data_IF_480550797649
#
_entry.id   IF_480550797649
#
_cell.length_a   1.000
_cell.length_b   1.000
_cell.length_c   1.000
_cell.angle_alpha   90.00
_cell.angle_beta   90.00
_cell.angle_gamma   90.00
#
_symmetry.space_group_name_H-M   'P 1'
#
loop_
_entity.id
_entity.type
_entity.pdbx_description
1 polymer ?
#
# COMPACT_ATOMS: atom_id res chain seq x y z
N UNK A 1 1.90 -1.85 -7.54
CA UNK A 1 1.33 -2.24 -6.35
C UNK A 1 2.25 -1.26 -5.01
N UNK A 2 1.31 -1.06 -4.32
CA UNK A 2 2.42 0.00 -3.52
C UNK A 2 3.62 -0.88 -2.62
N UNK A 3 4.34 -0.42 -1.81
CA UNK A 3 4.99 -1.13 -1.24
C UNK A 3 5.50 -1.80 -0.37
N UNK A 4 3.82 -1.76 0.11
CA UNK A 4 3.55 -2.30 1.52
C UNK A 4 2.44 -3.23 0.79
N UNK A 5 2.19 -3.61 -0.17
CA UNK A 5 1.40 -4.66 -1.06
C UNK A 5 -0.47 -4.33 -0.78
N UNK A 6 -0.46 -3.19 0.16
CA UNK A 6 -1.64 -2.52 0.46
C UNK A 6 -2.42 -2.25 -0.86
N UNK A 7 -2.18 -1.77 -1.64
CA UNK A 7 -2.76 -0.97 -2.86
C UNK A 7 -2.23 -1.41 -3.88
N UNK A 8 -3.05 -1.71 -4.85
CA UNK A 8 -3.11 -1.48 -6.15
C UNK A 8 -3.25 -0.54 -7.03
N UNK A 9 -2.39 -0.01 -7.72
CA UNK A 9 -2.63 1.32 -9.19
C UNK A 9 -2.92 0.19 -10.29
N UNK A 10 -3.89 1.13 -10.91
CA UNK A 10 -4.90 0.08 -12.19
C UNK A 10 -4.78 1.16 -13.09
N UNK A 11 -3.75 1.33 -13.89
CA UNK A 11 -3.61 2.68 -15.12
C UNK A 11 -4.93 1.99 -16.36
N UNK A 12 -6.11 3.06 -16.28
CA UNK A 12 -6.90 2.83 -17.07
C UNK A 12 -6.42 4.38 -18.64
N UNK A 13 -7.42 4.29 -19.36
CA UNK A 13 -7.43 5.29 -20.87
C UNK A 13 -7.01 6.52 -19.97
N UNK A 14 -7.86 7.30 -19.64
CA UNK A 14 -7.96 8.43 -18.42
C UNK A 14 -7.81 8.46 -17.64
N UNK A 15 -7.78 7.19 -16.66
CA UNK A 15 -7.69 7.62 -15.49
C UNK A 15 -6.56 6.51 -14.29
N UNK A 16 -6.19 6.98 -13.31
CA UNK A 16 -5.07 5.69 -12.46
C UNK A 16 -6.50 5.39 -11.03
N UNK A 17 -6.77 4.07 -11.69
CA UNK A 17 -8.06 3.88 -9.46
C UNK A 17 -6.81 3.34 -8.76
N UNK A 18 -6.64 3.59 -7.54
CA UNK A 18 -6.37 2.87 -6.65
C UNK A 18 -7.61 2.22 -5.93
N UNK A 19 -6.75 0.75 -5.36
CA UNK A 19 -7.52 -0.47 -5.22
C UNK A 19 -6.82 -1.21 -3.98
N UNK A 20 -7.92 -1.52 -2.87
CA UNK A 20 -7.47 -2.35 -1.78
C UNK A 20 -7.02 -3.59 -2.32
N UNK A 21 -5.31 -3.97 -2.29
CA UNK A 21 -5.50 -5.52 -2.47
C UNK A 21 -5.97 -6.34 -1.72
N UNK A 22 -6.45 -6.82 -1.08
CA UNK A 22 -6.81 -7.34 0.25
C UNK A 22 -8.82 -7.57 -0.27
N UNK A 23 -9.36 -6.75 0.08
CA UNK A 23 -10.68 -6.52 -0.42
C UNK A 23 -11.51 -6.42 -2.08
N UNK A 24 -10.53 -5.61 -2.76
CA UNK A 24 -10.73 -5.28 -4.24
C UNK A 24 -11.33 -4.24 -4.24
N UNK A 25 -11.82 -3.56 -3.17
CA UNK A 25 -12.95 -2.18 -3.04
C UNK A 25 -12.11 -0.97 -3.71
N UNK A 26 -12.55 -0.18 -4.33
CA UNK A 26 -12.22 0.95 -4.96
C UNK A 26 -11.76 2.18 -4.28
N UNK A 27 -10.78 2.43 -3.65
CA UNK A 27 -10.21 3.27 -3.07
C UNK A 27 -10.11 5.08 -3.31
N UNK A 28 -9.43 5.26 -4.34
CA UNK A 28 -10.10 6.38 -5.21
C UNK A 28 -9.55 6.09 -6.85
N UNK A 29 -9.82 7.17 -7.49
CA UNK A 29 -10.04 7.35 -8.65
C UNK A 29 -9.26 9.02 -9.03
N UNK A 30 -8.21 8.68 -9.59
CA UNK A 30 -6.94 10.00 -9.95
C UNK A 30 -7.74 10.10 -11.70
N UNK A 31 -8.23 11.07 -11.88
CA UNK A 31 -8.29 12.18 -13.21
C UNK A 31 -6.90 12.44 -13.96
N UNK A 32 -6.71 11.53 -15.16
CA UNK A 32 -5.15 11.92 -15.50
C UNK A 32 -5.64 13.34 -16.67
N UNK A 33 -5.40 14.04 -17.15
CA UNK A 33 -6.46 14.46 -18.48
C UNK A 33 -5.12 14.28 -19.37
N UNK A 34 -4.67 12.92 -19.31
CA UNK A 34 -3.94 12.91 -20.54
C UNK A 34 -3.44 11.40 -20.34
N UNK A 35 -3.50 10.45 -21.50
CA UNK A 35 -3.24 9.08 -21.45
C UNK A 35 -2.34 8.25 -20.84
N UNK A 36 -2.33 7.93 -19.17
CA UNK A 36 -0.95 7.80 -18.62
C UNK A 36 -0.41 6.03 -19.40
N UNK A 37 0.81 6.11 -19.06
CA UNK A 37 1.56 4.65 -19.81
C UNK A 37 2.15 4.02 -18.58
N UNK A 38 2.83 4.52 -17.51
CA UNK A 38 3.15 4.00 -16.51
C UNK A 38 3.12 4.86 -15.22
N UNK A 39 2.75 4.00 -14.15
CA UNK A 39 3.03 4.48 -12.62
C UNK A 39 4.62 4.00 -11.63
N UNK A 40 4.85 5.15 -10.98
CA UNK A 40 6.17 4.23 -10.23
C UNK A 40 5.61 4.95 -8.97
N UNK A 41 6.03 4.22 -7.71
CA UNK A 41 6.14 4.90 -6.43
C UNK A 41 7.10 5.28 -5.98
N UNK A 42 7.33 6.39 -5.16
CA UNK A 42 8.61 6.98 -4.39
C UNK A 42 8.78 5.60 -3.08
N UNK A 43 10.03 5.68 -3.51
CA UNK A 43 10.38 4.56 -2.11
C UNK A 43 9.55 4.92 -0.47
N UNK A 44 9.62 6.09 -0.11
CA UNK A 44 8.97 6.53 1.05
C UNK A 44 7.64 6.61 0.87
N UNK A 45 7.01 6.31 0.43
CA UNK A 45 5.43 5.72 0.11
C UNK A 45 4.72 7.19 -0.30
N UNK A 46 5.21 8.47 -0.12
CA UNK A 46 4.77 9.49 0.03
C UNK A 46 4.26 10.50 -1.10
N UNK A 47 4.62 9.67 -2.16
CA UNK A 47 4.45 10.32 -3.58
C UNK A 47 3.96 9.23 -4.69
N UNK A 48 3.11 9.12 -5.42
CA UNK A 48 3.07 8.46 -6.85
C UNK A 48 3.33 9.57 -7.85
N UNK A 49 4.33 8.82 -9.45
CA UNK A 49 4.20 9.48 -10.42
C UNK A 49 3.73 8.81 -11.45
N UNK A 50 3.26 9.41 -11.77
CA UNK A 50 2.15 8.95 -13.18
C UNK A 50 2.87 9.61 -14.80
N UNK A 51 3.11 8.90 -15.71
CA UNK A 51 4.13 9.22 -17.06
C UNK A 51 3.00 9.31 -17.87
N UNK A 52 3.08 10.07 -19.25
CA UNK A 52 1.64 10.41 -20.12
C UNK A 52 2.82 9.91 -21.26
N UNK A 53 1.71 9.06 -22.86
CA UNK A 53 2.39 9.04 -23.91
C UNK A 53 3.23 10.08 -24.35
N UNK A 54 2.72 11.61 -23.98
CA UNK A 54 2.99 12.60 -24.18
C UNK A 54 4.42 13.10 -23.91
N UNK A 55 5.05 12.50 -22.65
CA UNK A 55 6.42 12.95 -21.68
C UNK A 55 6.21 13.14 -20.83
N UNK A 56 4.92 14.10 -20.15
CA UNK A 56 4.70 14.61 -19.11
C UNK A 56 4.38 13.66 -18.06
N UNK A 57 4.86 14.31 -16.43
CA UNK A 57 4.95 13.65 -15.47
C UNK A 57 3.97 13.73 -14.55
N UNK A 58 3.18 13.48 -14.16
CA UNK A 58 2.37 13.92 -13.11
C UNK A 58 2.79 13.60 -11.53
N UNK A 59 3.23 14.61 -10.58
CA UNK A 59 2.81 13.63 -9.02
C UNK A 59 2.13 14.09 -8.05
N UNK A 60 1.10 13.07 -7.59
CA UNK A 60 0.91 13.18 -6.64
C UNK A 60 0.88 12.88 -5.23
N UNK A 61 0.48 13.44 -4.57
CA UNK A 61 0.75 12.96 -2.62
C UNK A 61 -0.09 11.49 -2.57
N UNK A 62 0.02 10.80 -2.02
CA UNK A 62 -0.55 9.77 -1.70
C UNK A 62 -0.38 9.57 -0.30
N UNK A 63 -1.51 9.61 0.59
CA UNK A 63 -1.43 9.20 1.86
C UNK A 63 -0.75 7.80 2.39
N UNK A 64 -0.36 7.70 2.80
CA UNK A 64 0.57 6.45 3.59
C UNK A 64 -0.30 6.27 4.90
N UNK A 65 -0.82 4.87 4.86
CA UNK A 65 -1.79 3.81 5.33
C UNK A 65 -0.74 3.34 7.15
N UNK A 66 0.52 3.33 6.35
CA UNK A 66 1.46 3.40 7.93
C UNK A 66 0.99 3.58 9.34
N UNK A 67 0.58 4.19 9.22
CA UNK A 67 -0.23 5.26 10.45
C UNK A 67 -1.31 4.35 10.60
N UNK A 68 -1.89 4.22 10.07
CA UNK A 68 -3.65 3.54 11.01
C UNK A 68 -2.72 1.95 10.75
N UNK A 69 -2.00 1.34 9.88
CA UNK A 69 -1.21 -0.09 10.46
C UNK A 69 -0.75 -0.36 11.36
N UNK A 70 -0.24 1.14 11.74
CA UNK A 70 0.84 0.89 12.93
C UNK A 70 -0.02 1.23 13.90
N UNK A 71 -1.21 2.13 14.33
CA UNK A 71 -2.50 1.93 15.15
C UNK A 71 -3.01 0.44 15.47
N UNK A 72 -3.27 0.09 14.21
CA UNK A 72 -3.93 -1.64 14.22
C UNK A 72 -2.86 -2.36 14.99
N UNK A 73 -1.59 -2.51 14.76
CA UNK A 73 -0.99 -3.36 15.83
C UNK A 73 -0.81 -3.08 17.10
N UNK A 74 -0.65 -2.06 17.04
CA UNK A 74 -0.69 -1.55 18.87
C UNK A 74 -2.10 -1.95 19.28
N UNK A 75 -2.92 -1.94 18.76
CA UNK A 75 -4.40 -1.88 19.47
C UNK A 75 -4.98 -3.94 19.39
N UNK A 76 -4.11 -4.57 19.22
CA UNK A 76 -4.12 -5.95 18.65
C UNK A 76 -3.38 -6.39 19.86
N UNK A 77 -4.39 -7.32 20.62
CA UNK A 77 -3.67 -7.74 21.56
C UNK A 77 -2.86 -8.73 21.58
N UNK A 78 -1.73 -9.15 22.40
CA UNK A 78 -0.52 -9.51 22.21
C UNK A 78 -1.02 -11.41 22.19
N UNK A 79 -0.41 -12.01 21.05
CA UNK A 79 -0.56 -13.33 20.97
C UNK A 79 0.60 -14.18 22.13
N UNK A 80 -0.43 -14.11 23.20
CA UNK A 80 0.88 -14.76 24.33
C UNK A 80 1.23 -16.17 24.48
N UNK A 81 2.09 -16.42 23.32
CA UNK A 81 2.67 -17.41 23.05
C UNK A 81 2.82 -18.19 24.59
N UNK A 82 2.02 -19.61 24.83
CA UNK A 82 2.55 -20.12 26.27
C UNK A 82 3.59 -21.03 25.97
N UNK A 83 5.19 -20.36 26.45
CA UNK A 83 5.81 -21.50 26.28
C UNK A 83 5.66 -22.32 26.96
N UNK A 84 5.51 -23.61 26.65
CA UNK A 84 5.80 -24.61 28.07
C UNK A 84 7.43 -24.72 28.55
N UNK A 85 6.93 -24.54 29.92
CA UNK A 85 8.18 -24.81 30.65
C UNK A 85 8.70 -26.32 30.68
N UNK A 86 10.32 -26.38 30.15
CA UNK A 86 10.72 -27.88 30.05
C UNK A 86 10.69 -27.93 31.65
N UNK A 87 10.79 -28.78 32.14
CA UNK A 87 10.86 -29.44 33.27
C UNK A 87 12.68 -30.03 33.05
N UNK A 88 13.14 -29.57 34.45
CA UNK A 88 14.54 -30.37 33.84
C UNK A 88 14.74 -31.92 34.20
N UNK A 89 15.62 -32.56 32.98
CA UNK A 89 15.37 -34.35 33.27
C UNK A 89 17.06 -34.97 34.59
N UNK A 90 16.44 -34.89 35.43
CA UNK A 90 17.15 -35.18 36.59
C UNK A 90 17.40 -36.95 35.72
N UNK A 91 18.95 -36.78 35.87
CA UNK A 91 20.15 -38.03 35.87
C UNK A 91 19.88 -38.95 37.05
#
# INVERSE_FOLDING_TARGET
MSPDEARAYVVDYDRVTVVCALSLDILDTLKVDARPSCVAHRVDGSQLFIADYSGAVNGFSVESTLEDLYLQFLTTDAIALSVPSLQPVTA
#
